data_IF_017420488221
#
_entry.id   IF_017420488221
#
_cell.length_a   1.000
_cell.length_b   1.000
_cell.length_c   1.000
_cell.angle_alpha   90.00
_cell.angle_beta   90.00
_cell.angle_gamma   90.00
#
_symmetry.space_group_name_H-M   'P 1'
#
loop_
_entity.id
_entity.type
_entity.pdbx_description
1 polymer ?
#
# COMPACT_ATOMS: atom_id res chain seq x y z
N UNK A 1 9.29 40.20 1.82
CA UNK A 1 7.97 39.40 1.22
C UNK A 1 7.81 38.51 2.02
N UNK A 2 7.01 37.59 1.97
CA UNK A 2 7.02 35.99 2.38
C UNK A 2 5.66 35.62 1.50
N UNK A 3 6.20 34.55 0.60
CA UNK A 3 5.53 33.56 0.12
C UNK A 3 4.78 31.93 0.18
N UNK A 4 3.55 31.87 0.33
CA UNK A 4 3.01 30.94 1.09
C UNK A 4 3.36 29.84 -0.17
N UNK A 5 3.82 28.74 -0.50
CA UNK A 5 4.42 27.37 -1.43
C UNK A 5 3.27 26.38 -0.77
N UNK A 6 2.29 25.60 -1.79
CA UNK A 6 1.69 24.49 -1.48
C UNK A 6 2.08 23.54 -2.59
N UNK A 7 2.50 22.69 -2.02
CA UNK A 7 3.16 21.30 -3.20
C UNK A 7 1.64 20.47 -3.27
N UNK A 8 1.23 20.83 -4.41
CA UNK A 8 0.24 19.95 -4.68
C UNK A 8 -0.03 18.53 -4.85
N UNK A 9 1.21 17.22 -4.61
CA UNK A 9 1.53 16.01 -4.80
C UNK A 9 0.97 15.72 -3.54
N UNK A 10 2.00 16.33 -2.23
CA UNK A 10 2.06 15.94 -1.02
C UNK A 10 0.72 16.61 -0.33
N UNK A 11 0.32 17.73 -0.50
CA UNK A 11 -0.29 18.65 0.50
C UNK A 11 0.43 19.72 1.38
N UNK A 12 1.82 19.40 1.68
CA UNK A 12 2.48 20.40 2.40
C UNK A 12 2.67 22.08 1.71
N UNK A 13 2.70 22.75 2.94
CA UNK A 13 2.81 24.24 3.27
C UNK A 13 3.36 24.20 3.40
N UNK A 14 4.59 25.48 3.36
CA UNK A 14 5.51 26.12 3.98
C UNK A 14 5.16 27.90 3.32
N UNK A 15 6.47 28.41 4.58
CA UNK A 15 6.46 29.76 3.87
C UNK A 15 7.66 30.05 3.21
N UNK A 16 8.19 30.99 2.37
CA UNK A 16 9.55 31.26 1.59
C UNK A 16 9.33 33.05 2.23
N UNK A 17 10.20 32.69 2.80
CA UNK A 17 11.03 34.59 3.25
C UNK A 17 11.67 35.05 2.10
N UNK A 18 11.52 36.42 1.36
CA UNK A 18 12.11 37.00 0.33
C UNK A 18 12.52 38.35 1.25
N UNK A 19 14.09 38.52 1.01
CA UNK A 19 14.64 39.80 1.95
C UNK A 19 14.71 40.94 0.52
N UNK A 20 15.12 41.81 0.77
CA UNK A 20 15.59 42.43 -0.46
C UNK A 20 16.33 42.39 -1.32
N UNK A 21 17.77 41.38 -0.88
CA UNK A 21 18.08 40.29 -1.44
C UNK A 21 18.33 39.03 -1.01
N UNK A 22 18.14 37.91 -2.35
CA UNK A 22 18.60 36.90 -1.96
C UNK A 22 20.02 36.24 -2.32
N UNK A 23 20.30 35.01 -1.85
CA UNK A 23 21.49 34.57 -2.09
C UNK A 23 20.79 33.31 -2.91
N UNK A 24 21.19 32.74 -3.77
CA UNK A 24 21.66 31.32 -4.52
C UNK A 24 22.71 31.36 -4.63
N UNK A 25 23.43 30.05 -4.55
CA UNK A 25 24.24 29.32 -4.51
C UNK A 25 25.58 30.48 -3.93
N UNK A 26 26.19 30.91 -4.52
CA UNK A 26 27.43 32.12 -3.99
C UNK A 26 26.62 33.44 -4.73
N UNK A 27 25.86 33.18 -5.07
CA UNK A 27 25.58 34.83 -6.19
C UNK A 27 24.46 35.49 -5.26
N UNK A 28 24.20 36.66 -5.16
CA UNK A 28 23.24 37.57 -4.91
C UNK A 28 22.32 38.18 -5.34
N UNK A 29 21.11 37.88 -5.30
CA UNK A 29 20.05 38.96 -6.39
C UNK A 29 19.39 39.69 -6.00
N UNK A 30 18.71 40.93 -6.47
CA UNK A 30 18.03 41.65 -5.81
C UNK A 30 16.69 40.81 -6.12
N UNK A 31 15.40 41.41 -5.56
CA UNK A 31 13.90 40.70 -6.02
C UNK A 31 13.78 41.50 -7.27
N UNK A 32 13.86 42.02 -7.52
CA UNK A 32 12.92 42.67 -8.90
C UNK A 32 14.18 42.56 -10.16
N UNK A 33 15.38 41.87 -9.95
CA UNK A 33 16.10 40.68 -10.84
C UNK A 33 16.33 39.71 -10.96
N UNK A 34 15.29 38.54 -9.69
CA UNK A 34 15.55 37.75 -9.78
C UNK A 34 14.37 37.02 -10.63
N UNK A 35 14.86 35.99 -11.72
CA UNK A 35 14.50 35.10 -12.68
C UNK A 35 13.52 34.26 -11.33
N UNK A 36 12.62 33.73 -12.70
CA UNK A 36 11.57 32.67 -11.61
C UNK A 36 12.04 31.25 -11.37
N UNK A 37 13.36 31.30 -12.89
CA UNK A 37 14.00 29.72 -12.73
C UNK A 37 14.99 30.15 -11.79
N UNK A 38 16.16 30.53 -11.09
CA UNK A 38 16.69 31.12 -10.22
C UNK A 38 15.95 31.22 -8.66
N UNK A 39 14.68 31.48 -9.05
CA UNK A 39 13.44 31.49 -7.69
C UNK A 39 13.25 30.13 -7.35
N UNK A 40 13.41 28.87 -8.34
CA UNK A 40 13.20 27.75 -8.43
C UNK A 40 14.39 27.21 -7.42
N UNK A 41 15.31 27.56 -7.78
CA UNK A 41 17.12 27.15 -6.71
C UNK A 41 16.67 27.42 -5.68
N UNK A 42 16.47 28.54 -5.43
CA UNK A 42 16.32 29.22 -4.10
C UNK A 42 15.41 28.60 -3.25
N UNK A 43 14.17 28.04 -3.59
CA UNK A 43 13.30 27.79 -2.73
C UNK A 43 14.16 25.90 -2.46
N UNK A 44 14.45 25.61 -3.44
CA UNK A 44 15.36 24.18 -3.58
C UNK A 44 16.07 24.18 -2.42
N UNK A 45 17.23 24.91 -2.28
CA UNK A 45 18.02 25.03 -1.22
C UNK A 45 17.91 24.47 0.35
N UNK A 46 16.69 25.84 0.15
CA UNK A 46 16.01 25.93 1.73
C UNK A 46 15.45 24.78 1.88
N UNK A 47 14.55 24.16 1.02
CA UNK A 47 13.37 23.05 1.64
C UNK A 47 13.51 21.55 0.59
N UNK A 48 15.05 21.34 0.47
CA UNK A 48 15.34 19.97 -0.23
C UNK A 48 15.10 19.21 0.33
N UNK A 49 14.73 19.17 1.80
CA UNK A 49 14.37 17.72 2.61
C UNK A 49 12.51 17.92 2.00
N UNK A 50 11.90 18.41 1.87
CA UNK A 50 10.42 18.29 1.38
C UNK A 50 10.56 18.24 -0.14
N UNK A 51 11.27 18.95 -1.03
CA UNK A 51 11.41 18.55 -2.74
C UNK A 51 11.96 17.49 -3.27
N UNK A 52 13.19 17.01 -2.26
CA UNK A 52 13.77 15.74 -3.39
C UNK A 52 13.24 14.52 -3.71
N UNK A 53 11.88 14.24 -2.78
CA UNK A 53 11.50 13.39 -3.15
C UNK A 53 10.18 13.74 -3.98
N UNK A 54 10.09 14.69 -4.66
CA UNK A 54 9.21 14.90 -5.52
C UNK A 54 10.01 14.96 -7.11
N UNK A 55 11.33 15.73 -7.24
CA UNK A 55 11.66 15.38 -8.40
C UNK A 55 13.60 15.00 -7.96
N UNK A 56 14.41 14.63 -8.82
CA UNK A 56 15.96 14.62 -8.75
C UNK A 56 16.34 16.10 -9.34
N UNK A 57 15.64 16.93 -10.01
CA UNK A 57 15.62 17.84 -11.25
C UNK A 57 14.75 18.94 -10.80
N UNK A 58 15.59 20.34 -9.93
CA UNK A 58 14.38 21.08 -9.97
C UNK A 58 14.08 21.88 -11.60
N UNK A 59 14.61 21.99 -12.19
CA UNK A 59 14.38 22.29 -13.65
C UNK A 59 12.98 21.77 -14.12
N UNK A 60 12.38 20.99 -13.51
CA UNK A 60 11.21 19.80 -14.03
C UNK A 60 10.17 20.34 -12.98
N UNK A 61 10.41 20.97 -12.12
CA UNK A 61 9.13 21.80 -11.23
C UNK A 61 8.23 23.01 -11.73
N UNK A 62 7.24 22.88 -11.84
CA UNK A 62 6.23 24.06 -12.55
C UNK A 62 5.88 24.84 -10.61
N UNK A 63 6.42 25.84 -11.12
CA UNK A 63 5.54 27.17 -10.19
C UNK A 63 4.06 27.69 -10.99
N UNK A 64 3.53 28.04 -10.08
CA UNK A 64 2.10 28.62 -10.58
C UNK A 64 1.41 29.36 -9.39
N UNK A 65 1.53 30.70 -9.73
CA UNK A 65 0.74 31.86 -9.29
C UNK A 65 -0.49 31.84 -8.59
N UNK A 66 -0.79 31.75 -7.78
CA UNK A 66 -2.08 31.72 -7.20
C UNK A 66 -2.06 32.76 -6.13
N UNK A 67 -3.39 32.83 -5.73
CA UNK A 67 -4.41 33.66 -4.45
C UNK A 67 -5.12 32.97 -3.73
N UNK A 68 -5.10 32.55 -2.83
CA UNK A 68 -6.18 31.55 -2.16
C UNK A 68 -5.91 30.62 -1.05
N UNK A 69 -7.00 31.27 0.11
CA UNK A 69 -7.06 30.99 1.39
C UNK A 69 -6.44 29.74 1.74
N UNK A 70 -7.11 28.47 0.88
CA UNK A 70 -6.93 27.01 1.07
C UNK A 70 -7.24 26.28 -0.70
N UNK A 71 -6.39 25.27 -0.68
CA UNK A 71 -6.33 24.56 -2.13
C UNK A 71 -7.22 23.09 -2.09
N UNK A 72 -8.71 23.33 -2.54
CA UNK A 72 -9.70 22.09 -2.84
C UNK A 72 -10.11 21.63 -3.60
N UNK A 73 -10.09 20.50 -4.53
CA UNK A 73 -10.94 19.94 -5.62
C UNK A 73 -9.28 20.16 -6.75
N UNK A 74 -8.33 20.29 -6.62
CA UNK A 74 -6.88 20.24 -7.24
C UNK A 74 -6.50 18.57 -7.09
N UNK A 75 -5.88 18.67 -8.28
CA UNK A 75 -5.54 17.52 -8.83
C UNK A 75 -4.14 17.76 -9.82
N UNK A 76 -5.08 18.54 -10.85
CA UNK A 76 -3.93 18.62 -12.22
C UNK A 76 -3.43 20.12 -12.77
N UNK A 77 -3.27 20.22 -13.85
CA UNK A 77 -2.73 21.67 -14.21
C UNK A 77 -4.08 22.45 -14.76
N UNK A 78 -5.29 21.54 -15.08
CA UNK A 78 -6.37 22.09 -15.76
C UNK A 78 -7.00 22.40 -14.27
N UNK A 79 -7.01 22.11 -13.24
CA UNK A 79 -7.61 22.30 -11.82
C UNK A 79 -6.88 23.04 -11.42
N UNK A 80 -5.61 23.57 -11.36
CA UNK A 80 -5.12 25.00 -10.89
C UNK A 80 -5.61 26.20 -11.62
N UNK A 81 -5.64 26.24 -13.18
CA UNK A 81 -6.40 27.19 -13.84
C UNK A 81 -7.25 27.30 -13.77
N UNK A 82 -8.42 26.67 -13.28
CA UNK A 82 -9.87 26.71 -13.39
C UNK A 82 -10.43 26.87 -12.31
N UNK A 83 -9.92 26.33 -10.98
CA UNK A 83 -10.45 26.50 -9.91
C UNK A 83 -9.87 27.48 -9.12
N UNK A 84 -8.08 27.05 -9.43
CA UNK A 84 -7.45 28.28 -9.00
C UNK A 84 -6.75 29.80 -9.19
N UNK A 85 -7.55 29.66 -10.51
CA UNK A 85 -7.24 31.00 -11.57
C UNK A 85 -5.60 31.20 -11.87
N UNK A 86 -4.95 29.84 -11.50
CA UNK A 86 -3.22 30.02 -11.44
C UNK A 86 -2.88 29.98 -12.82
N UNK A 87 -1.70 31.00 -12.70
CA UNK A 87 -0.93 31.80 -13.60
C UNK A 87 0.64 30.76 -13.75
N UNK A 88 0.72 29.98 -14.75
CA UNK A 88 1.76 29.31 -14.74
C UNK A 88 3.86 30.07 -14.87
N UNK A 89 4.29 30.16 -13.81
CA UNK A 89 5.28 31.00 -13.88
C UNK A 89 6.36 30.65 -15.23
N UNK A 90 6.78 31.05 -15.74
CA UNK A 90 7.73 30.86 -16.67
C UNK A 90 9.03 31.03 -16.37
N UNK A 91 10.23 30.83 -16.21
CA UNK A 91 11.35 30.00 -15.89
C UNK A 91 12.46 31.68 -16.24
N UNK A 92 12.03 32.09 -17.49
CA UNK A 92 12.92 33.62 -18.13
C UNK A 92 12.00 34.72 -17.82
N UNK A 93 11.13 34.92 -16.91
CA UNK A 93 10.59 36.00 -16.52
C UNK A 93 11.18 36.32 -15.04
N UNK A 94 10.79 37.48 -14.81
CA UNK A 94 11.21 37.87 -13.73
C UNK A 94 10.25 37.81 -12.60
N UNK A 95 10.51 37.04 -11.06
CA UNK A 95 9.22 37.22 -9.94
C UNK A 95 8.69 38.13 -9.79
N UNK A 96 9.39 39.32 -9.95
CA UNK A 96 8.43 40.75 -9.78
C UNK A 96 7.01 41.06 -10.81
N UNK A 97 6.86 40.37 -12.07
CA UNK A 97 6.13 40.04 -12.82
C UNK A 97 5.24 39.57 -12.64
N UNK A 98 5.10 38.48 -11.82
CA UNK A 98 4.27 37.92 -10.81
C UNK A 98 3.74 38.20 -9.13
N UNK A 99 4.71 38.81 -8.54
CA UNK A 99 4.90 39.46 -7.37
C UNK A 99 5.46 40.90 -7.11
N UNK A 100 4.69 41.69 -6.56
CA UNK A 100 5.20 43.33 -6.49
C UNK A 100 5.47 43.31 -4.88
N UNK A 101 6.82 44.23 -5.20
CA UNK A 101 6.96 44.66 -3.82
C UNK A 101 6.30 45.28 -2.95
N UNK A 102 6.18 46.31 -4.02
CA UNK A 102 4.94 47.59 -3.05
C UNK A 102 3.69 46.88 -3.37
N UNK A 103 3.07 46.02 -3.64
CA UNK A 103 2.06 45.44 -3.32
C UNK A 103 1.91 43.94 -2.92
N UNK A 104 2.01 43.87 -1.57
CA UNK A 104 2.54 41.97 -1.32
C UNK A 104 1.47 41.06 -1.28
N UNK A 105 1.71 40.05 -1.29
CA UNK A 105 0.28 39.24 -1.42
C UNK A 105 -0.03 38.47 0.06
N UNK A 106 -1.75 38.48 0.19
CA UNK A 106 -2.18 38.53 1.51
C UNK A 106 -1.05 37.58 2.30
N UNK A 107 -0.76 37.80 3.68
CA UNK A 107 0.00 36.69 4.72
C UNK A 107 -0.42 35.24 4.80
N UNK A 108 -1.98 35.40 4.53
CA UNK A 108 -2.81 34.19 4.91
C UNK A 108 -2.83 33.12 3.92
N UNK A 109 -2.74 33.84 2.42
CA UNK A 109 -2.75 33.58 1.60
C UNK A 109 -2.03 32.03 0.85
N UNK A 110 -2.04 31.39 0.10
CA UNK A 110 -1.01 30.24 -0.91
C UNK A 110 -1.09 30.97 -1.91
N UNK A 111 0.27 31.46 -2.21
CA UNK A 111 0.61 32.32 -3.03
C UNK A 111 1.34 31.51 -4.59
N UNK A 112 1.94 30.44 -4.41
CA UNK A 112 2.27 29.48 -5.51
C UNK A 112 1.98 28.17 -4.96
N UNK A 113 1.60 27.57 -6.45
CA UNK A 113 1.38 26.12 -6.55
C UNK A 113 2.51 25.22 -6.79
N UNK A 114 3.54 24.53 -6.33
CA UNK A 114 4.25 23.56 -7.19
C UNK A 114 3.94 22.35 -7.37
N UNK A 115 4.04 22.13 -8.28
CA UNK A 115 3.65 20.63 -9.31
C UNK A 115 4.82 20.21 -10.06
N UNK A 116 4.61 18.82 -10.03
CA UNK A 116 5.67 18.25 -10.99
C UNK A 116 4.60 17.63 -12.22
N UNK A 117 5.46 17.65 -13.21
CA UNK A 117 4.26 18.14 -14.66
C UNK A 117 4.65 16.75 -14.84
N UNK A 118 3.37 15.81 -15.36
CA UNK A 118 3.60 14.08 -15.50
C UNK A 118 4.52 13.72 -16.31
N UNK A 119 5.54 12.83 -15.75
CA UNK A 119 6.44 12.09 -16.83
C UNK A 119 5.69 10.89 -17.59
N UNK A 120 5.90 11.68 -18.94
CA UNK A 120 5.09 10.65 -19.85
C UNK A 120 5.91 9.31 -19.59
N UNK A 121 4.96 8.78 -18.62
CA UNK A 121 4.64 7.02 -19.25
C UNK A 121 3.86 6.65 -18.28
N UNK A 122 2.57 6.25 -19.29
CA UNK A 122 0.88 5.50 -18.65
C UNK A 122 0.16 6.96 -18.56
N UNK A 123 -0.87 7.19 -19.29
CA UNK A 123 -1.94 7.55 -19.76
C UNK A 123 -3.12 7.09 -18.89
N UNK A 124 -3.17 8.27 -17.41
CA UNK A 124 -4.02 8.50 -17.07
C UNK A 124 -5.24 9.68 -17.77
N UNK A 125 -5.15 9.24 -18.84
CA UNK A 125 -6.62 10.15 -19.85
C UNK A 125 -7.26 10.25 -19.55
N UNK A 126 -8.46 11.01 -19.10
CA UNK A 126 -10.13 11.28 -19.51
C UNK A 126 -10.99 10.01 -19.71
N UNK A 127 -10.57 8.86 -18.46
CA UNK A 127 -11.88 8.11 -18.26
C UNK A 127 -12.75 8.91 -16.85
N UNK A 128 -12.45 9.71 -16.00
CA UNK A 128 -13.15 10.42 -15.33
C UNK A 128 -14.01 11.44 -15.87
N UNK A 129 -13.35 11.90 -16.81
CA UNK A 129 -14.55 13.00 -17.53
C UNK A 129 -15.34 12.02 -18.26
N UNK A 130 -14.89 11.21 -19.14
CA UNK A 130 -16.07 10.18 -19.73
C UNK A 130 -17.30 9.40 -18.96
N UNK A 131 -16.62 9.31 -17.56
CA UNK A 131 -17.59 8.69 -16.47
C UNK A 131 -18.41 9.73 -16.17
N UNK A 132 -18.02 11.23 -15.80
CA UNK A 132 -18.66 11.74 -15.46
C UNK A 132 -19.96 12.52 -16.36
N UNK A 133 -19.94 12.39 -17.65
CA UNK A 133 -20.68 12.95 -18.79
C UNK A 133 -21.88 11.48 -19.06
N UNK A 134 -21.69 10.28 -18.43
CA UNK A 134 -22.28 9.10 -18.49
C UNK A 134 -23.56 9.16 -17.52
N UNK A 135 -23.52 9.98 -16.51
CA UNK A 135 -24.27 10.11 -15.63
C UNK A 135 -24.85 9.61 -14.41
N UNK A 136 -23.46 8.20 -14.40
CA UNK A 136 -23.33 7.61 -13.26
C UNK A 136 -22.53 7.66 -12.81
N UNK A 137 -21.43 8.10 -11.62
CA UNK A 137 -20.76 8.96 -10.87
C UNK A 137 -19.98 7.58 -9.95
N UNK A 138 -19.05 6.98 -10.49
CA UNK A 138 -18.56 5.91 -9.37
C UNK A 138 -18.22 6.47 -8.07
N UNK A 139 -18.08 6.59 -7.15
CA UNK A 139 -17.79 6.66 -5.80
C UNK A 139 -16.13 7.37 -5.78
N UNK A 140 -16.10 8.48 -5.49
CA UNK A 140 -15.05 9.14 -5.28
C UNK A 140 -14.34 10.29 -6.66
N UNK A 141 -14.85 11.05 -7.25
CA UNK A 141 -14.44 11.63 -8.87
C UNK A 141 -13.91 10.64 -9.28
N UNK A 142 -14.29 9.59 -9.84
CA UNK A 142 -13.60 8.62 -11.06
C UNK A 142 -13.29 7.27 -10.12
N UNK A 143 -12.98 6.78 -9.18
CA UNK A 143 -12.46 5.63 -8.46
C UNK A 143 -13.57 4.39 -7.88
N UNK A 144 -14.48 4.55 -9.28
CA UNK A 144 -14.92 3.45 -9.01
C UNK A 144 -16.01 3.05 -7.78
N UNK A 145 -16.83 2.08 -8.39
CA UNK A 145 -18.17 1.32 -7.33
C UNK A 145 -19.57 2.26 -7.57
N UNK A 146 -20.54 0.82 -6.87
CA UNK A 146 -21.62 1.63 -7.33
C UNK A 146 -22.80 1.26 -5.82
N UNK A 147 -23.45 2.92 -5.31
CA UNK A 147 -24.20 2.75 -4.65
C UNK A 147 -25.66 2.05 -4.89
N UNK A 148 -26.45 1.44 -4.21
CA UNK A 148 -27.83 1.13 -4.11
C UNK A 148 -28.37 2.38 -3.60
N UNK A 149 -29.04 3.23 -4.00
CA UNK A 149 -29.96 3.88 -3.24
C UNK A 149 -30.68 3.70 -1.88
N UNK A 150 -30.76 4.92 -1.11
CA UNK A 150 -31.24 4.33 0.23
C UNK A 150 -32.26 3.69 0.35
N UNK A 151 -33.15 4.11 -0.32
CA UNK A 151 -34.75 3.42 -0.05
C UNK A 151 -34.43 2.29 -1.75
N UNK A 152 -33.73 1.74 -2.12
CA UNK A 152 -33.83 0.89 -2.59
C UNK A 152 -32.89 -0.81 -1.99
N UNK A 153 -31.97 0.08 -0.68
CA UNK A 153 -31.71 -0.72 0.28
C UNK A 153 -33.13 -1.48 0.84
N UNK A 154 -33.63 -2.99 -0.21
CA UNK A 154 -34.54 -3.74 0.38
C UNK A 154 -33.43 -4.48 1.71
N UNK A 155 -33.65 -4.80 2.46
CA UNK A 155 -33.32 -5.70 4.40
C UNK A 155 -32.94 -6.87 3.36
N UNK A 156 -32.65 -7.37 2.29
CA UNK A 156 -32.51 -8.79 2.11
C UNK A 156 -31.88 -8.38 0.31
N UNK A 157 -30.87 -8.03 0.25
CA UNK A 157 -29.79 -8.41 -0.98
C UNK A 157 -29.07 -9.66 -0.54
N UNK A 158 -29.19 -10.64 -0.84
CA UNK A 158 -28.76 -11.51 -1.50
C UNK A 158 -27.31 -11.71 -1.85
N UNK A 159 -26.96 -10.46 -2.36
CA UNK A 159 -25.69 -9.60 -2.64
C UNK A 159 -24.89 -8.56 -2.07
N UNK A 160 -23.53 -9.17 -2.29
CA UNK A 160 -22.82 -8.51 -1.16
C UNK A 160 -22.77 -8.45 0.30
N UNK A 161 -21.31 -7.65 0.50
CA UNK A 161 -20.63 -7.25 2.29
C UNK A 161 -20.90 -6.44 2.81
N UNK A 162 -21.53 -6.14 4.05
CA UNK A 162 -21.25 -4.76 4.76
C UNK A 162 -20.10 -4.31 5.30
N UNK A 163 -19.08 -3.68 4.37
CA UNK A 163 -17.58 -3.77 4.88
C UNK A 163 -17.91 -3.25 6.64
N UNK A 164 -18.41 -2.87 6.60
CA UNK A 164 -18.45 -2.04 8.24
C UNK A 164 -19.30 -3.19 9.36
N UNK A 165 -19.24 -4.41 8.93
CA UNK A 165 -19.73 -5.45 9.63
C UNK A 165 -18.90 -6.16 10.41
N UNK A 166 -18.71 -5.85 11.95
CA UNK A 166 -17.70 -6.46 13.02
C UNK A 166 -17.46 -7.96 12.07
N UNK A 167 -18.26 -9.06 11.70
CA UNK A 167 -17.80 -10.31 11.12
C UNK A 167 -16.70 -10.06 10.02
N UNK A 168 -16.93 -8.77 9.61
CA UNK A 168 -16.16 -8.61 8.06
C UNK A 168 -14.73 -8.09 8.56
N UNK A 169 -13.81 -8.60 8.08
CA UNK A 169 -12.46 -8.60 7.84
C UNK A 169 -11.68 -7.74 6.55
N UNK A 170 -11.32 -6.84 6.47
CA UNK A 170 -10.52 -6.30 4.86
C UNK A 170 -9.03 -7.20 5.16
N UNK A 171 -8.81 -7.76 4.00
CA UNK A 171 -7.86 -9.24 4.18
C UNK A 171 -6.55 -8.40 4.36
N UNK A 172 -6.31 -7.11 3.63
CA UNK A 172 -4.97 -6.52 4.07
C UNK A 172 -5.03 -6.28 5.77
N UNK A 173 -6.23 -6.15 6.40
CA UNK A 173 -5.91 -5.23 7.62
C UNK A 173 -5.64 -6.25 8.42
N UNK A 174 -5.91 -7.44 8.56
CA UNK A 174 -6.26 -8.57 8.95
C UNK A 174 -4.47 -9.49 9.18
N UNK A 175 -3.49 -8.88 7.89
CA UNK A 175 -2.35 -9.64 8.00
C UNK A 175 -1.48 -9.11 8.98
N UNK A 176 -1.44 -7.77 9.41
CA UNK A 176 -0.27 -7.35 10.51
C UNK A 176 -0.59 -8.09 11.82
N UNK A 177 -2.11 -7.67 12.21
CA UNK A 177 -2.02 -8.84 13.87
C UNK A 177 -2.02 -9.95 13.72
N UNK A 178 -2.35 -11.04 12.27
CA UNK A 178 -2.30 -12.26 12.71
C UNK A 178 -0.70 -12.65 12.33
N UNK A 179 0.09 -11.77 11.69
CA UNK A 179 1.40 -11.93 12.10
C UNK A 179 2.03 -12.02 13.48
N UNK A 180 1.57 -10.90 13.98
CA UNK A 180 1.92 -10.83 15.74
C UNK A 180 1.60 -11.82 16.65
N UNK A 181 -0.04 -12.76 15.62
CA UNK A 181 -0.56 -13.99 16.97
C UNK A 181 0.72 -14.88 16.45
N UNK A 182 1.18 -14.97 15.11
CA UNK A 182 1.13 -16.62 14.59
C UNK A 182 2.94 -16.53 15.43
N UNK A 183 3.42 -14.95 15.54
CA UNK A 183 4.49 -15.12 16.96
C UNK A 183 4.76 -15.90 17.85
N UNK A 184 3.57 -15.06 18.53
CA UNK A 184 3.27 -15.41 19.82
C UNK A 184 2.38 -16.79 20.22
N UNK A 185 1.78 -17.47 19.60
CA UNK A 185 0.84 -18.55 19.63
C UNK A 185 1.45 -19.53 19.12
N UNK A 186 2.37 -19.44 17.96
CA UNK A 186 2.79 -20.59 17.26
C UNK A 186 2.07 -21.30 15.87
N UNK A 187 1.20 -21.47 16.46
CA UNK A 187 0.08 -21.95 15.62
C UNK A 187 -1.21 -21.40 15.80
N UNK A 188 -1.87 -21.03 14.20
CA UNK A 188 -3.00 -20.49 14.46
C UNK A 188 -4.01 -21.33 13.61
N UNK A 189 -5.25 -21.72 13.69
CA UNK A 189 -6.35 -22.70 12.94
C UNK A 189 -7.26 -21.05 12.30
N UNK A 190 -7.03 -21.08 11.42
CA UNK A 190 -8.23 -20.53 10.54
C UNK A 190 -9.29 -21.30 9.77
N UNK A 191 -10.47 -21.15 10.50
CA UNK A 191 -11.80 -21.57 10.07
C UNK A 191 -12.78 -20.71 9.78
N UNK A 192 -13.70 -21.26 8.20
CA UNK A 192 -14.30 -19.87 7.54
C UNK A 192 -15.27 -20.94 6.64
N UNK A 193 -16.10 -20.63 6.98
CA UNK A 193 -16.79 -21.83 4.82
C UNK A 193 -16.06 -21.65 4.07
N UNK A 194 -16.64 -22.42 2.96
CA UNK A 194 -16.19 -22.09 1.81
C UNK A 194 -16.23 -20.83 0.79
N UNK A 195 -15.15 -20.25 -0.06
CA UNK A 195 -15.25 -19.00 -0.83
C UNK A 195 -15.10 -17.91 0.36
N UNK A 196 -15.13 -17.65 2.00
CA UNK A 196 -14.72 -16.99 2.60
C UNK A 196 -13.11 -16.01 2.41
N UNK A 197 -12.34 -16.62 1.23
CA UNK A 197 -11.27 -15.75 1.34
C UNK A 197 -9.88 -16.23 1.74
N UNK A 198 -9.97 -17.76 3.08
CA UNK A 198 -9.32 -18.27 3.53
C UNK A 198 -7.95 -18.50 2.80
N UNK A 199 -7.97 -19.34 1.49
CA UNK A 199 -6.41 -19.39 0.56
C UNK A 199 -5.95 -17.62 0.66
N UNK A 200 -7.15 -16.89 0.09
CA UNK A 200 -6.19 -15.53 -0.28
C UNK A 200 -5.59 -15.18 1.00
N UNK A 201 -6.03 -15.60 2.10
CA UNK A 201 -5.44 -14.19 3.68
C UNK A 201 -4.20 -15.60 3.37
N UNK A 202 -4.05 -16.78 3.26
CA UNK A 202 -2.64 -17.45 3.14
C UNK A 202 -1.68 -17.07 2.35
N UNK A 203 -2.18 -16.69 0.74
CA UNK A 203 -1.08 -16.04 0.08
C UNK A 203 -0.95 -14.83 0.27
N UNK A 204 -1.66 -13.74 0.89
CA UNK A 204 -1.25 -12.54 1.06
C UNK A 204 -0.34 -12.84 2.49
N UNK A 205 -0.97 -13.57 3.34
CA UNK A 205 0.10 -13.71 4.56
C UNK A 205 1.58 -14.20 4.34
N UNK A 206 1.52 -15.19 3.07
CA UNK A 206 3.02 -15.66 2.57
C UNK A 206 3.68 -14.57 2.16
N UNK A 207 2.85 -13.52 1.31
CA UNK A 207 3.61 -12.72 0.59
C UNK A 207 4.19 -11.60 1.72
N UNK A 208 3.72 -11.11 2.58
CA UNK A 208 3.68 -10.33 3.37
C UNK A 208 4.92 -10.91 4.20
N UNK A 209 4.62 -11.96 4.06
CA UNK A 209 6.29 -12.86 5.43
C UNK A 209 7.36 -12.65 4.37
N UNK A 210 7.23 -13.60 3.09
CA UNK A 210 8.53 -13.02 2.22
C UNK A 210 9.07 -11.69 2.08
N UNK A 211 8.64 -10.84 1.52
CA UNK A 211 8.93 -9.54 1.66
C UNK A 211 9.08 -8.66 2.54
N UNK A 212 8.72 -9.42 3.85
CA UNK A 212 9.27 -8.52 5.16
C UNK A 212 10.74 -8.74 5.68
N UNK A 213 11.16 -7.31 5.49
CA UNK A 213 12.90 -7.77 5.97
C UNK A 213 13.14 -7.79 7.15
N UNK A 214 12.11 -8.00 8.37
CA UNK A 214 11.79 -8.59 9.72
C UNK A 214 12.45 -9.95 9.63
N UNK A 215 11.40 -11.09 8.74
CA UNK A 215 11.35 -12.15 8.64
C UNK A 215 12.00 -12.86 7.42
N UNK A 216 13.36 -12.27 7.04
CA UNK A 216 14.51 -12.72 5.99
C UNK A 216 15.23 -13.43 6.41
N UNK A 217 15.22 -13.64 8.07
CA UNK A 217 16.11 -15.20 8.24
C UNK A 217 15.06 -16.31 8.64
N UNK A 218 13.47 -16.09 8.27
CA UNK A 218 12.58 -17.24 8.16
C UNK A 218 12.10 -18.16 6.93
N UNK A 219 12.48 -19.05 6.50
CA UNK A 219 12.29 -19.65 5.78
C UNK A 219 10.58 -20.18 5.68
N UNK A 220 9.85 -19.52 4.46
CA UNK A 220 8.40 -19.75 4.65
C UNK A 220 8.07 -20.51 3.44
N UNK A 221 6.74 -21.30 3.79
CA UNK A 221 6.17 -22.43 3.42
C UNK A 221 4.74 -22.49 2.89
N UNK A 222 4.02 -22.71 2.06
CA UNK A 222 2.82 -22.81 1.22
C UNK A 222 2.64 -24.44 1.05
N UNK A 223 1.94 -25.11 1.23
CA UNK A 223 1.42 -26.01 1.03
C UNK A 223 0.10 -25.98 1.04
N UNK A 224 -0.84 -26.27 -0.01
CA UNK A 224 -2.00 -26.93 -0.62
C UNK A 224 -2.44 -28.21 -0.30
N UNK A 225 -3.00 -28.75 0.24
CA UNK A 225 -3.36 -30.47 -0.03
C UNK A 225 -4.28 -30.49 -1.00
N UNK A 226 -5.09 -29.64 -1.54
CA UNK A 226 -5.45 -29.86 -3.08
C UNK A 226 -4.54 -30.21 -3.98
N UNK A 227 -3.19 -29.84 -3.91
CA UNK A 227 -2.08 -30.36 -4.94
C UNK A 227 -1.50 -31.52 -4.86
N UNK A 228 -2.09 -32.19 -3.71
CA UNK A 228 -2.05 -33.51 -3.90
C UNK A 228 -3.02 -34.48 -4.83
N UNK A 229 -4.14 -33.50 -5.21
CA UNK A 229 -5.11 -34.07 -6.29
C UNK A 229 -4.59 -34.12 -7.53
N UNK A 230 -3.94 -33.20 -7.94
CA UNK A 230 -3.13 -32.50 -8.87
C UNK A 230 -1.77 -33.82 -9.35
N UNK A 231 -1.38 -34.06 -8.56
CA UNK A 231 -0.21 -35.10 -8.21
C UNK A 231 -0.66 -37.14 -8.67
N UNK A 232 -1.83 -36.69 -8.81
CA UNK A 232 -2.84 -38.14 -8.36
C UNK A 232 -2.44 -38.97 -7.52
N UNK A 233 -2.48 -38.49 -5.74
CA UNK A 233 -3.18 -38.78 -4.67
C UNK A 233 -4.09 -38.56 -4.12
N UNK A 234 -5.15 -39.72 -4.39
CA UNK A 234 -6.50 -39.57 -4.02
C UNK A 234 -6.66 -39.44 -2.25
N UNK A 235 -5.78 -40.13 -1.53
CA UNK A 235 -6.41 -39.47 0.12
C UNK A 235 -4.77 -39.29 0.25
N UNK A 236 -5.01 -37.79 0.67
CA UNK A 236 -3.66 -36.53 0.96
C UNK A 236 -3.20 -37.17 2.64
N UNK A 237 -4.15 -37.73 3.57
CA UNK A 237 -4.22 -38.31 4.93
C UNK A 237 -2.85 -39.42 4.78
N UNK A 238 -3.30 -40.38 4.13
CA UNK A 238 -2.66 -41.65 4.21
C UNK A 238 -1.38 -42.21 3.35
N UNK A 239 -1.34 -40.67 2.19
CA UNK A 239 -0.04 -40.29 1.77
C UNK A 239 0.55 -39.02 1.64
N UNK A 240 0.60 -38.49 3.09
CA UNK A 240 0.80 -37.25 3.37
C UNK A 240 2.20 -36.80 3.01
N UNK A 241 3.35 -38.34 3.54
CA UNK A 241 5.03 -37.93 3.53
C UNK A 241 5.22 -38.70 2.37
N UNK A 242 4.38 -39.00 1.21
CA UNK A 242 4.75 -39.19 0.16
C UNK A 242 4.19 -37.87 -1.11
N UNK A 243 3.35 -37.33 -0.87
CA UNK A 243 2.69 -35.91 -1.22
C UNK A 243 3.99 -34.85 -0.58
N UNK A 244 4.20 -34.84 0.69
CA UNK A 244 5.27 -33.84 0.77
C UNK A 244 6.80 -34.28 0.27
N UNK A 245 7.19 -35.55 -0.02
CA UNK A 245 8.43 -35.84 -0.22
C UNK A 245 8.40 -35.36 -1.91
N UNK A 246 7.25 -35.30 -3.06
CA UNK A 246 6.79 -35.11 -4.59
C UNK A 246 7.07 -33.56 -4.76
N UNK A 247 6.26 -32.69 -3.29
CA UNK A 247 6.54 -31.31 -3.88
C UNK A 247 7.53 -31.02 -3.06
N UNK A 248 8.44 -31.21 -2.38
CA UNK A 248 9.60 -30.59 -1.95
C UNK A 248 10.85 -31.19 -2.00
N UNK A 249 10.92 -32.27 -2.73
CA UNK A 249 11.69 -33.14 -3.05
C UNK A 249 12.58 -33.70 -1.87
N UNK A 250 12.19 -33.48 -0.64
CA UNK A 250 12.64 -34.00 1.35
C UNK A 250 12.02 -34.39 2.05
N UNK A 251 12.00 -35.79 2.56
CA UNK A 251 10.78 -36.43 3.64
C UNK A 251 10.59 -35.61 4.66
N UNK A 252 9.46 -35.92 4.71
CA UNK A 252 8.71 -34.93 6.43
C UNK A 252 9.79 -34.77 7.56
N UNK A 253 10.21 -35.92 7.73
CA UNK A 253 11.33 -36.39 8.95
C UNK A 253 12.07 -35.47 8.86
N UNK A 254 12.86 -35.35 7.67
CA UNK A 254 14.04 -34.74 7.34
C UNK A 254 13.90 -33.47 7.61
N UNK A 255 12.83 -33.00 6.82
CA UNK A 255 12.23 -31.42 6.69
C UNK A 255 12.09 -30.98 8.16
N UNK A 256 12.10 -31.37 9.32
CA UNK A 256 11.40 -31.53 10.47
C UNK A 256 13.03 -31.26 11.60
N UNK A 257 13.93 -32.13 11.07
CA UNK A 257 15.26 -32.28 11.41
C UNK A 257 15.80 -30.64 11.09
N UNK A 258 15.29 -29.98 9.78
CA UNK A 258 15.89 -28.87 9.15
C UNK A 258 15.02 -27.96 10.17
N UNK A 259 14.27 -27.85 10.33
CA UNK A 259 13.29 -26.41 10.84
C UNK A 259 14.28 -26.31 12.67
N UNK A 260 15.04 -26.99 13.05
CA UNK A 260 15.28 -27.19 14.04
C UNK A 260 16.79 -25.82 13.86
N UNK A 261 17.23 -26.01 12.84
CA UNK A 261 18.44 -25.08 12.27
C UNK A 261 18.08 -23.76 11.48
N UNK A 262 16.40 -24.00 11.42
CA UNK A 262 15.75 -22.85 9.88
C UNK A 262 14.61 -22.78 10.95
N UNK A 263 14.26 -21.39 11.20
CA UNK A 263 13.03 -20.73 12.18
C UNK A 263 12.10 -20.93 10.60
N UNK A 264 11.03 -21.95 10.57
CA UNK A 264 10.52 -22.19 9.35
C UNK A 264 8.83 -21.84 10.00
N UNK A 265 8.49 -21.17 8.83
CA UNK A 265 6.48 -20.59 9.00
C UNK A 265 5.89 -21.65 7.93
N UNK A 266 5.46 -22.47 8.18
CA UNK A 266 4.62 -23.18 7.46
C UNK A 266 3.25 -23.02 7.40
N UNK A 267 2.55 -22.80 6.42
CA UNK A 267 1.37 -22.31 6.38
C UNK A 267 0.66 -23.67 5.35
N UNK A 268 -0.12 -24.60 5.76
CA UNK A 268 -0.93 -25.77 5.42
C UNK A 268 -2.59 -24.72 5.01
N UNK A 269 -2.59 -24.80 3.74
CA UNK A 269 -4.00 -24.48 3.46
C UNK A 269 -5.14 -25.79 2.57
N UNK A 270 -6.52 -25.95 3.07
CA UNK A 270 -7.12 -26.85 2.96
C UNK A 270 -6.88 -28.59 4.31
N UNK A 271 -6.21 -27.74 4.67
CA UNK A 271 -5.61 -29.07 6.02
C UNK A 271 -6.85 -29.91 6.85
N UNK A 272 -8.14 -29.46 6.30
CA UNK A 272 -8.86 -30.46 6.49
C UNK A 272 -8.75 -31.72 5.80
N UNK A 273 -8.29 -32.09 4.79
CA UNK A 273 -8.01 -32.96 4.06
C UNK A 273 -6.65 -33.98 4.15
N UNK A 274 -6.21 -33.39 5.39
CA UNK A 274 -5.03 -34.76 6.07
C UNK A 274 -5.84 -34.44 7.79
N UNK A 275 -6.86 -33.98 8.33
CA UNK A 275 -7.75 -34.45 9.26
C UNK A 275 -8.69 -35.96 9.39
N UNK A 276 -8.29 -36.95 10.08
CA UNK A 276 -9.48 -37.85 10.25
C UNK A 276 -10.45 -37.70 11.34
N UNK A 277 -11.07 -38.37 11.73
CA UNK A 277 -12.11 -38.13 12.91
C UNK A 277 -11.82 -39.35 13.64
N UNK A 278 -11.68 -40.37 13.02
CA UNK A 278 -12.14 -41.92 13.80
C UNK A 278 -10.71 -42.78 13.69
N UNK A 279 -9.51 -42.30 13.09
CA UNK A 279 -7.96 -43.24 14.16
C UNK A 279 -7.82 -42.28 15.07
N UNK A 280 -7.62 -43.97 15.80
CA UNK A 280 -6.04 -43.72 16.48
C UNK A 280 -4.48 -43.34 16.05
N UNK A 281 -4.40 -41.82 16.02
CA UNK A 281 -2.96 -41.60 15.68
C UNK A 281 -1.56 -42.50 15.64
N UNK A 282 -1.31 -43.29 14.73
CA UNK A 282 -0.14 -44.03 15.00
C UNK A 282 0.99 -43.60 14.75
N UNK A 283 2.00 -42.59 15.17
CA UNK A 283 3.12 -42.16 15.95
C UNK A 283 4.21 -42.86 14.61
N UNK A 284 4.47 -43.87 14.90
CA UNK A 284 5.35 -44.64 13.76
C UNK A 284 5.02 -44.60 12.35
N UNK A 285 3.77 -44.27 11.97
CA UNK A 285 3.86 -44.30 10.39
C UNK A 285 4.18 -43.22 9.98
N UNK A 286 5.00 -42.78 8.69
CA UNK A 286 5.64 -42.52 8.22
C UNK A 286 5.42 -41.36 6.95
N UNK A 287 4.09 -42.09 6.57
CA UNK A 287 3.25 -42.24 5.33
C UNK A 287 2.31 -41.67 5.50
N UNK A 288 1.37 -41.17 6.67
CA UNK A 288 0.27 -40.85 6.73
C UNK A 288 0.56 -39.67 7.61
N UNK A 289 -0.63 -38.98 7.65
CA UNK A 289 -0.51 -37.31 8.00
C UNK A 289 -0.42 -37.37 9.89
N UNK A 290 -0.21 -38.75 10.70
CA UNK A 290 -0.28 -39.03 11.85
C UNK A 290 1.40 -37.93 12.26
N UNK A 291 2.07 -37.80 11.51
CA UNK A 291 3.39 -37.45 12.59
C UNK A 291 3.10 -35.77 12.22
N UNK A 292 2.59 -35.42 11.36
CA UNK A 292 2.10 -33.84 11.33
C UNK A 292 1.51 -33.65 12.32
N UNK A 293 0.57 -34.17 12.80
CA UNK A 293 -0.55 -33.71 13.63
C UNK A 293 0.08 -34.41 15.15
N UNK A 294 1.36 -34.80 15.44
CA UNK A 294 2.20 -35.24 16.22
C UNK A 294 2.72 -34.23 16.67
N UNK A 295 3.56 -33.40 15.73
CA UNK A 295 4.49 -31.81 16.10
C UNK A 295 3.29 -31.22 16.04
N UNK A 296 2.40 -30.51 15.73
CA UNK A 296 1.06 -29.95 15.85
C UNK A 296 0.90 -29.71 16.97
N UNK A 297 0.34 -31.03 18.12
CA UNK A 297 0.04 -31.28 19.28
C UNK A 297 1.05 -31.04 19.82
N UNK A 298 2.60 -31.84 20.05
CA UNK A 298 3.75 -31.22 20.52
C UNK A 298 3.82 -29.49 21.05
N UNK A 299 3.61 -28.76 19.75
CA UNK A 299 4.08 -27.36 19.87
C UNK A 299 2.90 -26.89 20.83
N UNK A 300 1.56 -27.08 20.67
CA UNK A 300 0.69 -26.75 21.60
C UNK A 300 0.59 -27.32 22.73
N UNK A 301 1.58 -28.54 22.90
CA UNK A 301 1.66 -28.83 24.55
C UNK A 301 3.02 -27.83 25.28
N UNK A 302 3.99 -27.57 24.50
CA UNK A 302 5.29 -26.39 24.79
C UNK A 302 4.50 -25.62 25.44
N UNK A 303 3.65 -24.42 24.31
CA UNK A 303 3.01 -23.75 24.90
C UNK A 303 2.04 -23.47 26.00
N UNK A 304 1.38 -24.83 26.51
CA UNK A 304 0.50 -24.73 27.68
C UNK A 304 1.94 -24.79 29.03
N UNK A 305 3.23 -25.29 28.67
CA UNK A 305 3.64 -25.37 30.47
C UNK A 305 4.93 -24.06 29.93
N UNK A 306 4.77 -22.60 29.65
CA UNK A 306 4.88 -21.78 29.82
C UNK A 306 4.32 -20.78 30.39
#
# INVERSE_FOLDING_TARGET
MNLNCFVLDTGVLFPIPLGEKVSVEKYEYSIESLSVGTFKEYIWERKNNILKDLTNDVSKLDLWRVNVAEVVNVSNEDDIVRELKGDKMKANFLLSDYFSVSDPPPQRNIHIIIHRPPTTDQGLTDVSRYIANLGYLPRQGGLGGTLLPTDLKVKSTNEGIILTDPDISLRFDIIPPLIRDLMKKQIILIRAPPFAGKTSIAQILENSLVQSPEHSNCRVIRVSMIWGMSAGIENCYESFGELWKEMFGIGWSEWIAQCRRVKTILIIDEAQLIYKEDRKINEKDKKTADQFWTIVKGCLQELANI
#
